data_IF_158829311964
#
_entry.id   IF_158829311964
#
_cell.length_a   1.000
_cell.length_b   1.000
_cell.length_c   1.000
_cell.angle_alpha   90.00
_cell.angle_beta   90.00
_cell.angle_gamma   90.00
#
_symmetry.space_group_name_H-M   'P 1'
#
loop_
_entity.id
_entity.type
_entity.pdbx_description
1 polymer ?
#
# COMPACT_ATOMS: atom_id res chain seq x y z
N UNK A 1 -5.95 -9.63 27.43
CA UNK A 1 -4.97 -10.69 27.13
C UNK A 1 -5.48 -9.81 25.29
N UNK A 2 -6.13 -9.83 25.34
CA UNK A 2 -6.54 -9.50 23.24
C UNK A 2 -6.13 -8.54 22.79
N UNK A 3 -6.14 -7.19 23.56
CA UNK A 3 -5.60 -6.10 23.18
C UNK A 3 -3.62 -6.36 22.83
N UNK A 4 -2.68 -7.59 23.66
CA UNK A 4 -1.75 -7.65 23.11
C UNK A 4 -1.78 -8.63 21.77
N UNK A 5 -2.95 -9.31 22.14
CA UNK A 5 -2.61 -10.72 20.54
C UNK A 5 -3.09 -9.80 19.37
N UNK A 6 -3.99 -8.64 19.27
CA UNK A 6 -4.51 -7.75 18.14
C UNK A 6 -3.27 -7.14 18.15
N UNK A 7 -2.53 -6.47 18.95
CA UNK A 7 -1.36 -5.73 18.74
C UNK A 7 -0.46 -5.89 18.25
N UNK A 8 0.10 -7.59 18.30
CA UNK A 8 0.43 -8.65 17.57
C UNK A 8 0.73 -8.89 15.95
N UNK A 9 -1.48 -9.08 15.91
CA UNK A 9 -1.61 -9.11 14.55
C UNK A 9 -1.90 -7.84 13.55
N UNK A 10 -1.48 -6.36 14.09
CA UNK A 10 -1.83 -5.58 13.16
C UNK A 10 -0.34 -5.11 13.10
N UNK A 11 0.65 -5.58 14.23
CA UNK A 11 2.10 -5.30 13.84
C UNK A 11 2.54 -5.62 12.43
N UNK A 12 2.05 -7.18 12.48
CA UNK A 12 2.08 -7.96 11.75
C UNK A 12 1.43 -7.19 9.89
N UNK A 13 0.32 -7.10 10.17
CA UNK A 13 -0.50 -6.41 9.08
C UNK A 13 0.17 -4.91 8.50
N UNK A 14 0.94 -4.07 9.23
CA UNK A 14 1.30 -2.90 8.92
C UNK A 14 2.78 -3.82 8.72
N UNK A 15 3.26 -4.31 8.96
CA UNK A 15 5.01 -4.62 8.64
C UNK A 15 5.53 -3.77 9.91
N UNK A 16 4.78 -2.95 10.63
CA UNK A 16 5.77 -2.19 11.86
C UNK A 16 5.78 -2.35 12.71
N UNK A 17 6.27 -2.09 14.07
CA UNK A 17 6.77 -2.35 15.44
C UNK A 17 5.17 -2.59 16.51
N UNK A 18 5.61 -3.14 17.48
CA UNK A 18 4.27 -3.69 18.54
C UNK A 18 3.76 -1.87 18.79
N UNK A 19 4.83 -0.86 19.17
CA UNK A 19 4.60 0.27 19.33
C UNK A 19 3.45 0.71 18.76
N UNK A 20 3.80 0.99 17.49
CA UNK A 20 3.30 1.72 16.03
C UNK A 20 1.91 0.77 16.51
N UNK A 21 1.41 -0.30 16.26
CA UNK A 21 0.54 -1.03 16.31
C UNK A 21 -0.37 -0.62 17.38
N UNK A 22 0.22 -0.75 18.24
CA UNK A 22 -0.67 -0.08 19.83
C UNK A 22 -1.76 1.69 19.34
N UNK A 23 -0.10 1.82 19.01
CA UNK A 23 -1.01 3.29 19.12
C UNK A 23 -1.87 3.33 17.78
N UNK A 24 -1.74 2.58 16.68
CA UNK A 24 -3.06 2.99 15.28
C UNK A 24 -4.61 1.99 15.90
N UNK A 25 -4.07 1.26 16.81
CA UNK A 25 -5.61 0.43 17.36
C UNK A 25 -6.25 1.25 18.70
N UNK A 26 -5.35 2.27 19.29
CA UNK A 26 -5.80 3.08 20.02
C UNK A 26 -6.40 4.64 19.30
N UNK A 27 -5.58 4.84 18.10
CA UNK A 27 -6.22 5.71 17.85
C UNK A 27 -7.34 5.44 17.09
N UNK A 28 -7.59 4.22 16.61
CA UNK A 28 -8.80 3.73 15.77
C UNK A 28 -10.15 3.81 16.95
N UNK A 29 -9.87 3.52 17.93
CA UNK A 29 -10.75 2.92 19.16
C UNK A 29 -11.25 4.97 19.21
N UNK A 30 -10.68 5.83 19.55
CA UNK A 30 -10.97 6.87 19.51
C UNK A 30 -11.06 7.42 18.36
N UNK A 31 -11.19 7.46 17.23
CA UNK A 31 -11.66 7.81 16.65
C UNK A 31 -12.94 7.07 15.62
N UNK A 32 -13.09 5.97 16.31
CA UNK A 32 -14.43 5.14 15.80
C UNK A 32 -15.80 5.82 17.48
N UNK A 33 -14.76 6.07 18.17
CA UNK A 33 -15.96 6.39 19.40
C UNK A 33 -15.95 4.96 20.14
N UNK A 34 -15.13 4.00 20.07
CA UNK A 34 -15.48 2.45 20.86
C UNK A 34 -14.26 2.25 21.15
N UNK A 35 -14.49 1.27 22.59
CA UNK A 35 -13.44 1.05 23.30
C UNK A 35 -12.61 0.21 23.11
N UNK A 36 -11.12 -0.02 22.64
CA UNK A 36 -9.88 -0.51 23.00
C UNK A 36 -10.33 -1.93 22.62
N UNK A 37 -10.99 -2.81 23.93
CA UNK A 37 -11.01 -4.33 23.84
C UNK A 37 -11.91 -4.48 22.94
N UNK A 38 -13.13 -3.96 22.40
CA UNK A 38 -13.70 -4.49 21.43
C UNK A 38 -13.10 -3.90 20.07
N UNK A 39 -12.40 -3.04 19.62
CA UNK A 39 -11.50 -3.02 18.64
C UNK A 39 -10.56 -4.20 18.83
N UNK A 40 -10.25 -4.53 19.55
CA UNK A 40 -9.14 -5.80 19.99
C UNK A 40 -10.10 -7.26 19.45
N UNK A 41 -11.23 -7.06 19.90
CA UNK A 41 -11.80 -8.36 19.60
C UNK A 41 -12.25 -8.33 17.83
N UNK A 42 -12.37 -7.17 17.50
CA UNK A 42 -13.11 -7.15 15.69
C UNK A 42 -11.63 -7.50 15.22
N UNK A 43 -10.57 -6.77 15.23
CA UNK A 43 -8.82 -7.61 14.59
C UNK A 43 -8.85 -9.16 14.74
N UNK A 44 -9.02 -9.58 15.89
CA UNK A 44 -9.20 -11.13 16.46
C UNK A 44 -10.14 -12.25 15.55
N UNK A 45 -11.46 -10.91 15.43
CA UNK A 45 -12.15 -12.02 14.59
C UNK A 45 -12.29 -11.82 13.24
N UNK A 46 -11.18 -10.84 13.05
CA UNK A 46 -10.46 -10.39 11.50
C UNK A 46 -11.89 -9.50 11.01
N UNK A 47 -13.05 -8.74 11.50
CA UNK A 47 -13.74 -8.26 11.23
C UNK A 47 -13.11 -7.07 10.75
N UNK A 48 -12.34 -6.42 11.29
CA UNK A 48 -11.40 -5.47 11.70
C UNK A 48 -10.03 -5.37 11.01
N UNK A 49 -9.28 -4.75 9.91
CA UNK A 49 -8.04 -4.94 9.17
C UNK A 49 -7.16 -3.25 9.00
N UNK A 50 -5.85 -3.63 9.65
CA UNK A 50 -5.39 -2.35 9.13
C UNK A 50 -3.94 -2.34 7.92
N UNK A 51 -4.19 -1.18 7.41
CA UNK A 51 -3.16 -1.01 6.21
C UNK A 51 -2.23 -0.33 6.79
N UNK A 52 -1.12 -0.63 5.81
CA UNK A 52 -0.11 0.01 5.92
C UNK A 52 -0.51 1.53 5.14
N UNK A 53 -0.16 2.85 5.23
CA UNK A 53 -0.84 4.09 4.77
C UNK A 53 0.60 4.49 4.03
N UNK A 54 0.21 3.90 2.23
CA UNK A 54 0.73 3.64 1.66
C UNK A 54 0.67 2.73 0.48
N UNK A 55 0.02 1.69 0.82
CA UNK A 55 -0.48 0.39 -0.50
C UNK A 55 -1.31 0.71 -1.11
N UNK A 56 -1.89 2.42 -1.88
CA UNK A 56 -2.10 2.44 -2.43
C UNK A 56 -0.73 2.72 -3.99
N UNK A 57 0.38 2.26 -4.00
CA UNK A 57 1.07 2.13 -4.99
C UNK A 57 0.02 1.43 -6.19
N UNK A 58 -0.60 2.37 -6.83
CA UNK A 58 -1.13 2.14 -8.16
C UNK A 58 -0.25 1.51 -9.29
N UNK A 59 -0.41 0.19 -9.00
CA UNK A 59 -0.36 -1.06 -10.28
C UNK A 59 -0.80 -0.11 -11.35
N UNK A 60 -0.34 0.46 -12.00
CA UNK A 60 -0.96 1.21 -12.96
C UNK A 60 0.18 1.99 -13.74
N UNK A 61 1.90 1.76 -13.52
CA UNK A 61 2.59 1.81 -14.52
C UNK A 61 2.59 1.23 -15.54
N UNK A 62 1.92 1.56 -16.45
CA UNK A 62 1.12 1.43 -18.10
C UNK A 62 2.79 0.78 -18.39
N UNK A 63 2.41 -0.59 -18.52
CA UNK A 63 3.75 -1.20 -19.74
C UNK A 63 2.93 -1.06 -21.62
N UNK A 64 3.19 -0.32 -22.06
CA UNK A 64 3.16 0.31 -22.44
C UNK A 64 4.12 1.32 -23.01
N UNK A 65 5.14 1.41 -23.87
CA UNK A 65 5.32 1.11 -25.20
C UNK A 65 6.19 0.15 -25.68
N UNK A 66 5.70 -0.94 -26.44
CA UNK A 66 6.80 -1.15 -27.62
C UNK A 66 6.08 -0.92 -28.61
N UNK A 67 7.33 -0.75 -29.83
CA UNK A 67 7.08 -0.11 -31.11
C UNK A 67 8.36 0.10 -31.59
N UNK A 68 8.97 -0.77 -32.83
CA UNK A 68 9.98 -0.06 -33.09
C UNK A 68 9.44 0.77 -34.68
N UNK A 69 9.42 1.79 -35.17
CA UNK A 69 9.97 2.11 -36.41
C UNK A 69 10.74 2.44 -36.91
N UNK A 70 11.49 1.45 -37.49
CA UNK A 70 12.28 1.13 -38.42
C UNK A 70 11.57 1.27 -39.69
N UNK A 71 12.14 2.67 -40.46
CA UNK A 71 11.34 3.01 -41.87
C UNK A 71 12.40 3.41 -42.34
N UNK A 72 13.19 2.87 -43.43
CA UNK A 72 14.09 2.84 -44.20
C UNK A 72 13.66 4.16 -45.18
N UNK A 73 14.13 5.25 -45.77
CA UNK A 73 13.99 5.64 -46.76
C UNK A 73 15.11 6.60 -47.41
N UNK A 74 16.23 6.40 -48.45
CA UNK A 74 17.24 7.05 -49.06
C UNK A 74 16.94 8.37 -49.70
N UNK A 75 18.07 8.64 -50.10
CA UNK A 75 18.18 9.79 -51.20
C UNK A 75 19.50 10.78 -50.99
N UNK A 76 20.67 10.01 -51.78
CA UNK A 76 21.35 10.92 -52.39
C UNK A 76 21.18 11.95 -52.98
N UNK A 77 21.20 13.18 -53.07
CA UNK A 77 21.76 14.46 -53.48
C UNK A 77 22.77 15.24 -52.99
N UNK A 78 23.93 15.25 -53.59
CA UNK A 78 25.22 16.88 -53.72
C UNK A 78 24.87 17.73 -54.68
N UNK A 79 24.56 18.68 -53.70
CA UNK A 79 24.42 19.90 -55.20
C UNK A 79 25.35 20.73 -54.42
N UNK A 80 25.70 21.16 -55.55
CA UNK A 80 27.06 21.95 -56.07
C UNK A 80 26.65 23.01 -56.36
N UNK A 81 27.72 24.81 -55.27
CA UNK A 81 27.64 26.11 -56.23
C UNK A 81 28.97 26.28 -55.30
#
# INVERSE_FOLDING_TARGET
>A
AEVYQATGMVAVQLGAGLDEALVRLRAHAFASGTSLPEVAQQVLDRVLRFAPEGGDESEGRDESEGGGDESEGGGDSESDE
#
